data_IF_690217718618
#
_entry.id   IF_690217718618
#
_cell.length_a   1.000
_cell.length_b   1.000
_cell.length_c   1.000
_cell.angle_alpha   90.00
_cell.angle_beta   90.00
_cell.angle_gamma   90.00
#
_symmetry.space_group_name_H-M   'P 1'
#
loop_
_entity.id
_entity.type
_entity.pdbx_description
1 polymer ?
#
# COMPACT_ATOMS: atom_id res chain seq x y z
N UNK A 1 -12.45 -16.72 -4.94
CA UNK A 1 -12.57 -14.75 -4.43
C UNK A 1 -11.17 -14.21 -5.43
N UNK A 2 -12.03 -12.90 -6.22
CA UNK A 2 -11.05 -12.34 -7.35
C UNK A 2 -10.00 -11.46 -6.77
N UNK A 3 -8.86 -11.32 -7.91
CA UNK A 3 -8.09 -10.26 -7.26
C UNK A 3 -8.40 -9.01 -7.22
N UNK A 4 -8.10 -8.31 -6.39
CA UNK A 4 -8.17 -6.78 -5.71
C UNK A 4 -8.21 -6.31 -6.80
N UNK A 5 -9.43 -5.47 -7.46
CA UNK A 5 -9.50 -4.47 -8.38
C UNK A 5 -8.84 -3.35 -7.91
N UNK A 6 -8.53 -2.54 -8.64
CA UNK A 6 -7.71 -1.17 -9.25
C UNK A 6 -8.45 -0.35 -8.49
N UNK A 7 -10.11 0.16 -8.58
CA UNK A 7 -11.06 0.71 -7.57
C UNK A 7 -11.01 0.30 -6.44
N UNK A 8 -10.72 -0.73 -5.79
CA UNK A 8 -10.07 -0.82 -4.01
C UNK A 8 -9.11 -0.14 -3.93
N UNK A 9 -8.03 -0.89 -4.92
CA UNK A 9 -6.52 -0.40 -4.29
C UNK A 9 -6.14 0.90 -4.48
N UNK A 10 -6.41 1.52 -5.39
CA UNK A 10 -6.45 2.79 -6.12
C UNK A 10 -7.51 4.13 -5.45
N UNK A 11 -8.84 3.85 -5.59
CA UNK A 11 -10.12 4.67 -5.93
C UNK A 11 -10.67 4.56 -7.00
N UNK A 12 -12.51 5.04 -6.71
CA UNK A 12 -13.21 5.27 -7.82
C UNK A 12 -12.89 6.20 -8.92
N UNK A 13 -11.85 7.00 -8.86
CA UNK A 13 -11.43 8.38 -9.97
C UNK A 13 -10.07 7.86 -10.49
N UNK A 14 -9.24 6.34 -10.04
CA UNK A 14 -8.26 5.94 -10.82
C UNK A 14 -8.72 5.94 -11.96
N UNK A 15 -7.61 6.23 -12.76
CA UNK A 15 -7.91 5.38 -14.19
C UNK A 15 -5.93 4.84 -14.88
N UNK A 16 -6.20 3.90 -15.12
CA UNK A 16 -5.00 3.19 -15.65
C UNK A 16 -5.54 2.52 -17.66
N UNK A 17 -4.41 2.85 -18.36
CA UNK A 17 -4.07 2.23 -19.63
C UNK A 17 -2.69 1.78 -19.35
N UNK A 18 -2.32 1.15 -21.33
CA UNK A 18 -1.08 1.00 -21.31
C UNK A 18 -0.08 1.20 -20.78
N UNK A 19 -0.36 2.58 -20.78
CA UNK A 19 1.23 3.67 -19.99
C UNK A 19 1.28 4.12 -19.15
N UNK A 20 -0.50 4.13 -18.48
CA UNK A 20 -0.23 5.53 -17.18
C UNK A 20 -1.29 4.52 -16.57
N UNK A 21 -0.81 4.77 -14.73
CA UNK A 21 -1.29 4.56 -14.09
C UNK A 21 -1.72 6.13 -13.11
N UNK A 22 -2.97 6.57 -13.05
CA UNK A 22 -3.46 7.93 -12.47
C UNK A 22 -4.49 7.79 -11.47
N UNK A 23 -4.03 8.38 -10.52
CA UNK A 23 -4.83 8.71 -8.93
C UNK A 23 -4.52 9.07 -8.19
N UNK A 24 -6.65 10.44 -8.38
CA UNK A 24 -6.65 11.38 -8.07
C UNK A 24 -6.69 11.43 -6.36
N UNK A 25 -5.64 12.46 -5.40
CA UNK A 25 -5.38 12.68 -4.59
C UNK A 25 -6.31 12.66 -3.51
N UNK A 26 -7.32 12.97 -4.27
CA UNK A 26 -9.11 13.05 -3.44
C UNK A 26 -9.36 11.82 -3.27
N UNK A 27 -8.78 10.91 -3.97
CA UNK A 27 -8.97 9.30 -3.41
C UNK A 27 -8.39 8.86 -2.47
N UNK A 28 -7.57 9.74 -1.94
CA UNK A 28 -6.57 9.13 -0.45
C UNK A 28 -6.95 10.49 0.62
N UNK A 29 -7.78 11.39 0.47
CA UNK A 29 -8.10 11.90 0.90
C UNK A 29 -9.18 11.21 2.42
N UNK A 30 -9.63 10.24 2.02
CA UNK A 30 -10.48 9.37 2.80
C UNK A 30 -9.13 8.85 4.05
N UNK A 31 -7.91 8.10 3.47
CA UNK A 31 -6.77 7.59 4.22
C UNK A 31 -6.09 9.25 5.03
N UNK A 32 -6.70 10.59 4.88
CA UNK A 32 -6.28 11.45 5.69
C UNK A 32 -4.93 12.33 5.34
N UNK A 33 -4.71 12.16 3.83
CA UNK A 33 -4.40 12.93 3.37
C UNK A 33 -4.85 14.07 2.45
N UNK A 34 -4.10 15.61 3.19
CA UNK A 34 -4.77 16.81 2.73
C UNK A 34 -4.18 16.61 1.39
N UNK A 35 -4.95 16.75 -0.23
CA UNK A 35 -4.66 17.04 -1.44
C UNK A 35 -3.87 18.47 -1.18
N UNK A 36 -2.99 18.61 -1.67
CA UNK A 36 -2.22 19.94 -2.51
C UNK A 36 -1.37 19.87 -3.44
N UNK A 37 -1.26 20.63 -4.40
CA UNK A 37 0.16 20.97 -5.49
C UNK A 37 1.54 20.02 -4.85
N UNK A 38 1.86 20.92 -3.35
CA UNK A 38 3.05 20.41 -2.97
C UNK A 38 3.24 18.77 -1.90
N UNK A 39 2.14 17.70 -1.94
CA UNK A 39 2.81 17.02 -1.20
C UNK A 39 3.44 15.98 -1.24
N UNK A 40 4.43 15.51 -0.26
CA UNK A 40 5.57 14.91 -0.33
C UNK A 40 5.21 13.47 -1.45
N UNK A 41 6.05 12.91 -1.91
CA UNK A 41 5.85 11.93 -1.91
C UNK A 41 5.80 10.97 -0.91
N UNK A 42 6.51 10.62 0.16
CA UNK A 42 5.92 9.86 1.32
C UNK A 42 4.91 9.81 1.97
N UNK A 43 4.16 11.36 1.60
CA UNK A 43 2.75 11.65 2.20
C UNK A 43 1.99 10.77 1.37
N UNK A 44 1.98 10.73 -0.06
CA UNK A 44 0.93 9.99 -0.77
C UNK A 44 1.21 8.48 -0.79
N UNK A 45 2.62 7.73 -0.42
CA UNK A 45 3.09 6.36 -0.11
C UNK A 45 2.18 5.95 1.01
N UNK A 46 2.10 6.70 2.55
CA UNK A 46 1.52 6.86 3.35
C UNK A 46 0.49 6.21 3.27
N UNK A 47 -0.29 7.15 2.86
CA UNK A 47 -2.15 7.19 2.47
C UNK A 47 -2.55 6.28 1.48
N UNK A 48 -1.66 6.01 0.58
CA UNK A 48 -1.80 4.37 -0.25
C UNK A 48 -1.70 3.42 0.64
N UNK A 49 -0.86 3.37 1.30
CA UNK A 49 -0.46 2.12 2.14
C UNK A 49 -1.12 1.51 3.11
N UNK A 50 -2.09 2.63 3.89
CA UNK A 50 -3.06 2.64 5.00
C UNK A 50 -4.21 2.54 3.96
N UNK A 51 -4.65 2.92 2.54
CA UNK A 51 -5.84 2.26 1.96
C UNK A 51 -5.35 0.76 1.44
N UNK A 52 -4.28 0.13 1.74
CA UNK A 52 -3.81 -1.30 1.44
C UNK A 52 -4.09 -2.30 2.08
N UNK A 53 -3.99 -1.60 3.69
CA UNK A 53 -3.72 -2.25 4.84
C UNK A 53 -5.23 -3.57 4.68
N UNK A 54 -6.26 -2.76 4.65
CA UNK A 54 -7.51 -3.66 4.76
C UNK A 54 -7.88 -4.86 3.78
N UNK A 55 -6.86 -4.35 2.60
CA UNK A 55 -6.83 -5.23 1.40
C UNK A 55 -5.95 -6.34 1.28
N UNK A 56 -4.78 -6.42 1.45
CA UNK A 56 -3.94 -6.96 1.44
C UNK A 56 -3.33 -8.11 2.51
N UNK A 57 -4.28 -8.67 3.31
CA UNK A 57 -4.22 -9.02 4.42
C UNK A 57 -3.72 -10.38 4.70
N UNK A 58 -3.44 -11.11 5.36
CA UNK A 58 -3.01 -12.63 5.49
C UNK A 58 -4.11 -13.29 5.31
N UNK A 59 -4.99 -13.23 5.92
CA UNK A 59 -6.10 -14.37 5.67
C UNK A 59 -6.71 -13.78 4.19
N UNK A 60 -6.63 -12.60 3.52
CA UNK A 60 -6.77 -12.84 2.22
C UNK A 60 -5.90 -13.51 1.23
N UNK A 61 -4.61 -13.44 1.56
CA UNK A 61 -3.56 -14.06 1.12
C UNK A 61 -4.05 -15.80 1.19
N UNK A 62 -4.79 -16.13 2.42
CA UNK A 62 -5.12 -17.44 2.41
C UNK A 62 -6.06 -18.03 1.70
N UNK A 63 -7.28 -16.84 1.34
CA UNK A 63 -8.34 -17.32 1.29
C UNK A 63 -8.16 -16.94 -0.72
N UNK A 64 -7.43 -16.36 -1.08
CA UNK A 64 -7.55 -15.59 -2.37
C UNK A 64 -5.70 -16.02 -2.92
N UNK A 65 -5.88 -16.86 -3.65
CA UNK A 65 -4.75 -17.89 -4.02
C UNK A 65 -4.41 -16.68 -5.48
N UNK A 66 -5.24 -15.64 -5.49
CA UNK A 66 -4.21 -15.04 -6.61
C UNK A 66 -3.42 -13.33 -6.04
N UNK A 67 -3.70 -13.51 -4.78
CA UNK A 67 -3.18 -12.62 -4.01
C UNK A 67 -1.91 -12.64 -3.68
N UNK A 68 -0.67 -12.53 -4.39
CA UNK A 68 0.52 -12.35 -4.40
C UNK A 68 1.08 -11.59 -3.43
N UNK A 69 0.45 -10.41 -2.92
CA UNK A 69 1.21 -8.91 -1.78
C UNK A 69 0.26 -9.31 -0.08
N UNK A 70 0.95 -9.33 0.69
CA UNK A 70 0.60 -9.59 2.32
C UNK A 70 1.00 -8.48 3.02
N UNK A 71 0.65 -7.85 3.96
CA UNK A 71 0.83 -6.49 4.82
C UNK A 71 0.04 -6.79 6.03
N UNK A 72 1.55 -7.18 6.90
CA UNK A 72 0.99 -7.68 8.44
C UNK A 72 1.44 -6.42 9.36
N UNK A 73 0.89 -6.13 10.50
CA UNK A 73 1.53 -5.61 11.65
C UNK A 73 2.28 -6.22 12.70
N UNK A 74 3.32 -5.78 12.74
CA UNK A 74 4.29 -6.02 13.36
C UNK A 74 4.12 -5.83 15.08
N UNK A 75 4.51 -4.39 15.19
CA UNK A 75 4.78 -4.05 16.63
C UNK A 75 4.48 -2.54 16.90
N UNK A 76 4.11 -2.04 17.93
CA UNK A 76 4.58 -0.42 18.48
C UNK A 76 5.63 -0.34 19.19
N UNK A 77 6.66 0.20 18.83
CA UNK A 77 8.12 0.94 19.78
C UNK A 77 7.88 2.21 19.83
N UNK A 78 8.30 2.72 20.36
CA UNK A 78 8.87 4.45 20.92
C UNK A 78 10.08 4.51 20.50
N UNK A 79 10.04 5.76 19.49
CA UNK A 79 10.82 6.68 19.12
C UNK A 79 11.16 7.41 19.37
N UNK A 80 11.96 8.20 18.64
CA UNK A 80 12.32 9.53 18.86
C UNK A 80 12.69 10.44 17.71
N UNK A 81 12.12 11.33 17.26
CA UNK A 81 12.50 12.41 16.18
C UNK A 81 13.80 12.84 16.24
N UNK A 82 14.40 13.78 15.14
CA UNK A 82 15.63 14.60 14.80
C UNK A 82 15.51 15.56 15.76
N UNK A 83 14.63 16.04 16.28
CA UNK A 83 14.07 17.06 17.27
C UNK A 83 13.82 16.76 18.54
N UNK A 84 13.82 15.45 19.34
CA UNK A 84 14.02 14.94 20.44
C UNK A 84 12.58 14.70 20.74
N UNK A 85 11.31 15.12 19.85
CA UNK A 85 10.08 14.42 19.60
C UNK A 85 9.82 13.11 20.39
N UNK A 86 9.26 12.62 21.31
CA UNK A 86 8.82 10.94 21.68
C UNK A 86 7.55 11.15 20.08
N UNK A 87 7.89 9.42 19.61
CA UNK A 87 6.45 8.89 18.89
C UNK A 87 7.06 7.81 19.17
N UNK A 88 5.56 7.27 18.63
CA UNK A 88 5.04 5.64 18.26
C UNK A 88 5.64 5.02 17.32
N UNK A 89 6.12 3.95 17.06
CA UNK A 89 6.55 3.72 15.86
C UNK A 89 5.62 2.40 15.32
N UNK A 90 4.91 2.40 14.36
CA UNK A 90 4.05 1.39 14.02
C UNK A 90 5.13 0.73 12.82
N UNK A 91 5.56 -0.57 13.59
CA UNK A 91 5.99 -1.58 12.35
C UNK A 91 4.76 -2.26 11.44
N UNK A 92 5.11 -2.40 10.39
CA UNK A 92 4.35 -3.38 9.21
C UNK A 92 5.47 -3.87 8.10
N UNK A 93 4.97 -5.57 7.77
CA UNK A 93 5.93 -5.82 7.34
C UNK A 93 4.85 -6.38 6.08
N UNK A 94 6.06 -5.93 5.02
CA UNK A 94 4.96 -6.27 3.15
C UNK A 94 5.95 -7.56 3.00
N UNK A 95 4.81 -8.26 2.77
CA UNK A 95 5.77 -9.20 1.56
C UNK A 95 5.19 -9.49 0.11
N UNK A 96 5.97 -9.85 -0.27
CA UNK A 96 5.48 -10.31 -2.17
C UNK A 96 6.02 -11.99 -2.28
N UNK A 97 4.76 -12.38 -2.42
CA UNK A 97 4.99 -14.03 -3.23
C UNK A 97 5.04 -14.27 -4.45
N UNK A 98 5.69 -14.62 -5.05
CA UNK A 98 6.15 -14.57 -6.85
C UNK A 98 6.42 -15.93 -6.89
N UNK A 99 6.13 -16.39 -7.60
CA UNK A 99 6.60 -17.71 -8.78
C UNK A 99 8.15 -17.27 -9.06
N UNK A 100 9.14 -17.80 -8.51
CA UNK A 100 10.44 -17.43 -8.46
C UNK A 100 11.36 -17.94 -9.70
N UNK A 101 11.04 -16.79 -11.06
CA UNK A 101 11.56 -16.70 -12.36
C UNK A 101 12.53 -15.93 -13.07
N UNK A 102 13.16 -15.23 -11.96
CA UNK A 102 14.57 -14.25 -11.64
C UNK A 102 14.53 -13.55 -10.88
N UNK A 103 15.04 -13.97 -9.53
CA UNK A 103 15.39 -13.14 -8.54
C UNK A 103 14.78 -11.74 -8.42
N UNK A 104 14.24 -11.66 -7.41
CA UNK A 104 13.53 -10.29 -6.72
C UNK A 104 11.92 -10.36 -7.59
N UNK A 105 11.65 -9.10 -7.15
CA UNK A 105 10.12 -8.69 -7.19
C UNK A 105 9.58 -8.73 -8.42
N UNK A 106 9.06 -9.51 -9.49
CA UNK A 106 8.66 -9.59 -10.74
C UNK A 106 7.09 -9.20 -11.01
N UNK A 107 6.81 -7.59 -11.39
CA UNK A 107 5.17 -7.23 -11.09
C UNK A 107 4.47 -7.47 -12.28
N UNK A 108 5.06 -8.77 -13.34
CA UNK A 108 4.31 -8.96 -14.30
C UNK A 108 4.17 -10.33 -14.14
N UNK A 109 4.91 -11.06 -13.10
CA UNK A 109 4.60 -12.37 -12.54
C UNK A 109 3.53 -12.55 -11.47
N UNK A 110 3.26 -11.18 -10.31
CA UNK A 110 2.70 -11.36 -9.66
C UNK A 110 0.92 -11.88 -9.68
#
# INVERSE_FOLDING_TARGET
MTEVTGTAAFGTSHTQDINTVSIAKTDLAVEGLTPTASNKAEGIIAALFKKWMPLFTADGYNSNLEQSITITYQQTSSGERSDGTRVLVDAYLVEFTTIDTRGGVDPDAM
#
